data_IF_386926777658
#
_entry.id   IF_386926777658
#
_cell.length_a   1.000
_cell.length_b   1.000
_cell.length_c   1.000
_cell.angle_alpha   90.00
_cell.angle_beta   90.00
_cell.angle_gamma   90.00
#
_symmetry.space_group_name_H-M   'P 1'
#
loop_
_entity.id
_entity.type
_entity.pdbx_description
1 polymer ?
#
# COMPACT_ATOMS: atom_id res chain seq x y z
N UNK A 1 14.93 -29.40 15.97
CA UNK A 1 13.35 -29.51 15.12
C UNK A 1 12.46 -28.57 15.74
N UNK A 2 11.91 -28.95 17.05
CA UNK A 2 10.21 -28.14 17.34
C UNK A 2 10.99 -26.48 17.15
N UNK A 3 12.34 -25.98 17.28
CA UNK A 3 12.44 -24.71 17.08
C UNK A 3 12.91 -24.29 15.84
N UNK A 4 12.92 -25.45 14.65
CA UNK A 4 13.09 -25.23 13.35
C UNK A 4 11.59 -24.50 12.84
N UNK A 5 10.79 -25.31 13.55
CA UNK A 5 9.49 -25.12 12.99
C UNK A 5 8.56 -23.85 13.34
N UNK A 6 9.52 -23.30 14.32
CA UNK A 6 8.87 -21.96 14.71
C UNK A 6 9.47 -20.48 14.28
N UNK A 7 10.61 -20.97 13.86
CA UNK A 7 11.38 -20.46 12.57
C UNK A 7 10.74 -20.07 11.09
N UNK A 8 10.28 -21.03 10.82
CA UNK A 8 9.47 -21.21 9.46
C UNK A 8 8.42 -20.34 9.99
N UNK A 9 7.65 -20.44 10.80
CA UNK A 9 5.96 -19.83 10.92
C UNK A 9 6.54 -18.18 11.16
N UNK A 10 7.11 -17.75 11.71
CA UNK A 10 7.88 -15.93 11.67
C UNK A 10 8.55 -15.23 10.22
N UNK A 11 8.97 -16.57 9.21
CA UNK A 11 9.18 -16.17 8.02
C UNK A 11 8.12 -15.61 7.17
N UNK A 12 6.94 -16.62 7.61
CA UNK A 12 5.71 -16.62 6.82
C UNK A 12 4.44 -15.24 6.91
N UNK A 13 4.89 -14.49 8.66
CA UNK A 13 4.11 -13.55 8.76
C UNK A 13 4.60 -11.99 8.46
N UNK A 14 5.67 -11.78 7.85
CA UNK A 14 6.24 -11.13 7.69
C UNK A 14 5.70 -9.90 6.42
N UNK A 15 4.82 -9.81 5.90
CA UNK A 15 3.75 -9.54 4.90
C UNK A 15 3.28 -8.31 5.52
N UNK A 16 3.12 -8.02 6.82
CA UNK A 16 2.33 -7.57 7.44
C UNK A 16 2.69 -6.59 8.50
N UNK A 17 3.83 -6.05 8.43
CA UNK A 17 4.76 -4.87 9.12
C UNK A 17 5.62 -3.87 8.44
N UNK A 18 5.98 -2.65 8.26
CA UNK A 18 6.98 -2.08 7.31
C UNK A 18 7.96 -2.81 8.74
N UNK A 19 8.80 -2.67 8.06
CA UNK A 19 10.81 -3.49 8.50
C UNK A 19 10.90 -2.43 9.87
N UNK A 20 11.02 -3.57 11.26
CA UNK A 20 12.05 -3.08 12.15
C UNK A 20 13.61 -2.91 12.06
N UNK A 21 13.84 -1.70 12.15
CA UNK A 21 15.57 -1.60 11.61
C UNK A 21 16.25 -2.72 12.50
N UNK A 22 16.85 -3.37 11.66
CA UNK A 22 17.71 -5.10 11.88
C UNK A 22 18.75 -4.84 13.16
N UNK A 23 19.03 -3.71 14.02
CA UNK A 23 19.26 -3.35 14.88
C UNK A 23 19.33 -3.80 16.08
N UNK A 24 18.19 -4.24 16.43
CA UNK A 24 17.87 -4.81 17.73
C UNK A 24 17.69 -6.37 17.53
N UNK A 25 18.02 -7.15 16.59
CA UNK A 25 18.20 -8.59 17.01
C UNK A 25 19.68 -9.05 17.26
N UNK A 26 20.34 -8.51 17.47
CA UNK A 26 22.10 -8.84 17.84
C UNK A 26 21.60 -8.47 19.44
N UNK A 27 20.89 -8.06 20.15
CA UNK A 27 20.97 -7.84 21.91
C UNK A 27 19.86 -8.66 22.13
N UNK A 28 19.42 -9.72 21.79
CA UNK A 28 18.79 -10.44 22.04
C UNK A 28 19.08 -12.17 22.22
N UNK A 29 20.16 -12.11 21.34
CA UNK A 29 21.55 -13.46 21.67
C UNK A 29 22.36 -13.02 22.96
N UNK A 30 22.56 -11.84 23.26
CA UNK A 30 23.73 -11.73 24.31
C UNK A 30 23.66 -11.58 25.89
N UNK A 31 21.56 -12.08 26.22
CA UNK A 31 21.66 -12.07 27.57
C UNK A 31 21.20 -13.77 28.30
N UNK A 32 21.49 -14.67 27.40
CA UNK A 32 20.86 -15.52 28.12
C UNK A 32 22.51 -16.99 27.42
N UNK A 33 23.56 -16.91 28.14
CA UNK A 33 24.42 -18.66 27.56
C UNK A 33 25.57 -18.13 28.42
N UNK A 34 26.22 -18.76 29.51
CA UNK A 34 27.40 -19.13 30.09
C UNK A 34 28.90 -19.55 29.22
N UNK A 35 29.86 -19.76 29.79
CA UNK A 35 30.97 -20.16 28.61
C UNK A 35 31.33 -21.25 27.96
N UNK A 36 29.92 -22.36 27.76
CA UNK A 36 30.13 -23.46 27.34
C UNK A 36 29.71 -23.92 25.83
N UNK A 37 29.47 -22.82 25.11
CA UNK A 37 28.70 -23.57 23.73
C UNK A 37 29.13 -22.00 22.80
N UNK A 38 30.86 -22.38 22.83
CA UNK A 38 31.48 -21.51 21.81
C UNK A 38 31.15 -22.04 20.06
N UNK A 39 30.95 -23.49 20.11
CA UNK A 39 30.81 -23.95 18.90
C UNK A 39 29.51 -23.87 18.29
N UNK A 40 28.64 -24.34 18.99
CA UNK A 40 26.88 -23.62 18.32
C UNK A 40 26.59 -22.48 18.46
N UNK A 41 27.30 -21.58 18.85
CA UNK A 41 27.38 -19.92 18.19
C UNK A 41 28.02 -19.96 16.96
N UNK A 42 29.45 -20.39 16.91
CA UNK A 42 30.00 -20.45 15.65
C UNK A 42 29.26 -20.96 14.38
N UNK A 43 28.39 -21.85 14.38
CA UNK A 43 27.56 -22.43 13.52
C UNK A 43 26.24 -22.12 13.20
N UNK A 44 25.53 -21.05 14.28
CA UNK A 44 24.13 -20.36 13.89
C UNK A 44 25.28 -19.34 13.18
N UNK A 45 26.38 -18.52 13.58
CA UNK A 45 26.91 -17.78 12.69
C UNK A 45 27.24 -17.75 11.45
N UNK A 46 27.26 -18.67 11.69
CA UNK A 46 27.90 -19.47 9.74
C UNK A 46 26.58 -19.49 9.16
N UNK A 47 25.85 -20.51 9.50
CA UNK A 47 24.59 -20.44 8.66
C UNK A 47 23.87 -19.03 8.14
N UNK A 48 23.86 -18.28 9.09
CA UNK A 48 23.41 -16.72 8.88
C UNK A 48 24.53 -16.46 8.02
N UNK A 49 25.52 -16.35 7.79
CA UNK A 49 26.56 -15.62 7.15
C UNK A 49 26.26 -16.43 5.62
N UNK A 50 26.09 -17.95 5.56
CA UNK A 50 25.93 -18.37 4.19
C UNK A 50 24.16 -17.94 3.48
N UNK A 51 23.33 -18.07 4.45
CA UNK A 51 22.06 -17.27 4.11
C UNK A 51 22.04 -16.04 3.44
N UNK A 52 23.47 -15.38 3.83
CA UNK A 52 22.90 -13.90 3.51
C UNK A 52 24.06 -13.98 1.97
N UNK A 53 24.37 -14.78 1.79
CA UNK A 53 25.87 -14.88 0.41
C UNK A 53 24.92 -15.46 -0.70
N UNK A 54 23.68 -16.73 -0.14
CA UNK A 54 23.22 -16.65 -1.50
C UNK A 54 21.71 -16.12 -1.94
N UNK A 55 21.69 -14.64 -0.45
CA UNK A 55 20.97 -13.73 -1.63
C UNK A 55 21.55 -12.71 -2.32
N UNK A 56 22.41 -12.66 -2.17
CA UNK A 56 23.79 -11.86 -2.87
C UNK A 56 23.81 -12.47 -4.38
N UNK A 57 24.02 -13.82 -4.45
CA UNK A 57 24.24 -14.71 -5.60
C UNK A 57 23.26 -14.62 -6.60
N UNK A 58 21.54 -14.65 -6.14
CA UNK A 58 20.75 -14.51 -6.55
C UNK A 58 19.94 -12.93 -7.60
N UNK A 59 20.96 -11.80 -6.71
CA UNK A 59 20.95 -11.13 -7.16
C UNK A 59 21.89 -10.41 -8.39
N UNK A 60 22.86 -11.20 -8.71
CA UNK A 60 23.81 -11.20 -9.66
C UNK A 60 23.42 -11.29 -10.99
N UNK A 61 22.61 -12.90 -10.96
CA UNK A 61 22.50 -13.86 -12.03
C UNK A 61 21.08 -12.90 -12.65
N UNK A 62 20.54 -11.68 -12.36
CA UNK A 62 19.28 -10.81 -12.63
C UNK A 62 19.56 -9.76 -13.86
N UNK A 63 21.00 -9.65 -13.16
CA UNK A 63 21.37 -8.00 -13.97
C UNK A 63 22.17 -8.83 -15.50
N UNK A 64 22.34 -9.71 -16.13
CA UNK A 64 22.80 -9.79 -17.23
C UNK A 64 21.77 -10.34 -18.78
N UNK A 65 21.06 -9.52 -19.20
CA UNK A 65 20.50 -9.50 -20.14
C UNK A 65 19.68 -8.06 -20.59
N UNK A 66 20.45 -7.78 -21.79
CA UNK A 66 19.68 -6.43 -22.72
C UNK A 66 19.45 -6.85 -23.69
N UNK A 67 18.09 -6.88 -24.22
CA UNK A 67 18.28 -5.81 -25.66
C UNK A 67 16.69 -4.54 -25.49
N UNK A 68 17.28 -3.83 -25.84
CA UNK A 68 16.26 -2.79 -26.46
C UNK A 68 15.56 -1.73 -26.22
N UNK A 69 15.84 -0.88 -25.93
CA UNK A 69 15.46 0.61 -26.79
C UNK A 69 14.24 0.72 -27.15
N UNK A 70 12.99 1.30 -26.00
CA UNK A 70 12.08 1.57 -26.51
C UNK A 70 11.43 2.42 -25.42
N UNK A 71 11.63 4.12 -25.33
CA UNK A 71 11.06 4.76 -24.55
C UNK A 71 9.48 5.38 -23.81
N UNK A 72 8.69 4.35 -22.88
CA UNK A 72 7.76 4.65 -22.64
C UNK A 72 7.29 6.13 -22.49
N UNK A 73 5.83 6.53 -22.47
CA UNK A 73 5.40 8.26 -21.91
C UNK A 73 5.71 8.48 -21.20
N UNK A 74 6.15 9.34 -20.80
CA UNK A 74 5.74 10.33 -19.62
C UNK A 74 4.24 10.18 -18.92
N UNK A 75 3.86 9.17 -17.94
CA UNK A 75 3.10 9.06 -16.98
C UNK A 75 2.66 10.32 -16.16
N UNK A 76 2.36 11.33 -16.10
CA UNK A 76 1.98 12.22 -15.04
C UNK A 76 0.84 11.73 -13.59
N UNK A 77 2.09 11.20 -12.66
CA UNK A 77 1.45 10.77 -11.02
C UNK A 77 0.66 12.06 -10.40
N UNK A 78 -0.37 12.05 -9.90
CA UNK A 78 -1.08 12.97 -9.18
C UNK A 78 -0.14 12.94 -7.73
N UNK A 79 -0.35 14.06 -6.94
CA UNK A 79 0.39 14.30 -5.87
C UNK A 79 -0.19 12.58 -4.71
N UNK A 80 1.18 12.36 -4.48
CA UNK A 80 0.77 11.20 -3.55
C UNK A 80 0.87 11.96 -2.29
N UNK A 81 -0.51 11.12 -1.47
CA UNK A 81 -0.68 11.73 -0.25
C UNK A 81 1.16 11.25 0.33
N UNK A 82 1.13 12.25 1.60
CA UNK A 82 2.51 12.14 2.11
C UNK A 82 2.97 10.71 2.98
N UNK A 83 4.13 10.13 2.64
CA UNK A 83 4.93 9.65 3.91
C UNK A 83 5.85 10.55 4.78
N UNK A 84 5.74 10.58 5.74
CA UNK A 84 5.86 11.59 7.13
C UNK A 84 7.42 11.05 6.86
N UNK A 85 7.98 10.71 6.56
CA UNK A 85 9.75 10.59 6.81
C UNK A 85 10.18 10.36 5.26
N UNK A 86 9.69 10.86 4.17
CA UNK A 86 10.78 11.50 3.12
C UNK A 86 11.13 12.47 3.35
N UNK A 87 12.53 12.86 3.31
CA UNK A 87 12.90 13.84 2.72
C UNK A 87 12.11 14.27 1.52
N UNK A 88 11.37 15.58 1.53
CA UNK A 88 10.83 15.73 0.83
C UNK A 88 11.60 15.43 -0.87
N UNK A 89 10.91 14.45 -1.79
CA UNK A 89 11.81 13.99 -3.33
C UNK A 89 10.50 15.77 -3.91
N UNK A 90 11.93 16.50 -3.64
CA UNK A 90 11.50 17.12 -4.47
C UNK A 90 11.32 17.47 -5.82
N UNK A 91 10.98 17.91 -6.45
CA UNK A 91 10.20 17.59 -8.13
C UNK A 91 11.39 18.33 -8.50
N UNK A 92 12.53 17.89 -9.85
CA UNK A 92 13.24 18.75 -10.14
C UNK A 92 13.59 20.75 -10.09
N UNK A 93 12.45 21.15 -10.53
CA UNK A 93 12.12 22.58 -10.49
C UNK A 93 11.88 22.74 -9.06
N UNK A 94 11.87 22.43 -7.94
CA UNK A 94 11.12 22.50 -6.19
C UNK A 94 13.09 22.46 -6.22
N UNK A 95 13.83 21.68 -6.71
CA UNK A 95 15.25 21.81 -6.22
C UNK A 95 15.73 22.60 -6.90
N UNK A 96 15.73 23.47 -7.93
CA UNK A 96 16.15 24.24 -8.82
C UNK A 96 15.88 25.64 -7.83
N UNK A 97 14.47 26.00 -7.31
CA UNK A 97 13.98 26.74 -6.43
C UNK A 97 14.90 26.79 -5.25
N UNK A 98 14.95 25.50 -4.71
CA UNK A 98 15.42 25.43 -3.24
C UNK A 98 17.21 26.07 -3.40
N UNK A 99 17.82 25.46 -4.65
CA UNK A 99 19.40 25.61 -4.47
C UNK A 99 19.79 27.13 -4.47
N UNK A 100 18.72 28.01 -5.67
CA UNK A 100 18.92 29.40 -5.86
C UNK A 100 19.04 30.13 -4.28
N UNK A 101 16.98 29.62 -3.65
CA UNK A 101 17.09 30.16 -2.28
C UNK A 101 18.47 29.95 -1.33
N UNK A 102 19.14 28.85 -1.40
CA UNK A 102 19.96 28.51 -0.72
C UNK A 102 21.23 29.68 -0.71
N UNK A 103 21.42 30.35 -2.26
CA UNK A 103 22.42 31.18 -2.18
C UNK A 103 22.41 32.73 -1.86
N UNK A 104 20.97 32.36 -1.59
CA UNK A 104 20.51 34.30 -1.12
C UNK A 104 20.31 34.02 0.22
N UNK A 105 19.98 32.95 1.26
CA UNK A 105 19.85 32.92 2.22
C UNK A 105 21.32 32.76 2.79
N UNK A 106 22.43 32.27 2.47
CA UNK A 106 23.71 32.00 2.93
C UNK A 106 24.05 34.07 2.51
N UNK A 107 23.65 34.38 1.87
CA UNK A 107 24.29 35.77 1.45
C UNK A 107 23.52 36.65 2.46
N UNK A 108 22.37 36.13 3.29
CA UNK A 108 21.56 36.98 4.21
C UNK A 108 22.16 36.68 5.97
N UNK A 109 22.53 35.56 6.00
CA UNK A 109 22.86 35.05 7.16
C UNK A 109 24.53 35.66 7.15
N UNK A 110 25.25 35.68 6.11
CA UNK A 110 26.67 36.63 6.38
C UNK A 110 26.69 37.89 6.41
N UNK A 111 25.48 38.67 6.22
CA UNK A 111 25.24 39.69 6.79
C UNK A 111 24.72 40.31 7.74
N UNK A 112 24.15 38.93 8.47
CA UNK A 112 23.44 38.73 9.64
C UNK A 112 23.60 38.02 10.23
N UNK A 113 24.82 37.54 10.83
CA UNK A 113 25.28 36.15 11.10
C UNK A 113 24.99 35.99 12.85
N UNK A 114 24.19 36.64 13.14
CA UNK A 114 23.90 37.09 14.93
C UNK A 114 21.82 36.63 14.57
N UNK A 115 21.19 36.52 13.73
CA UNK A 115 19.84 36.00 13.10
C UNK A 115 19.50 34.73 13.56
N UNK A 116 18.77 34.25 14.63
CA UNK A 116 18.46 33.18 14.43
C UNK A 116 17.08 32.28 13.76
N UNK A 117 16.15 33.95 13.37
CA UNK A 117 15.12 33.37 11.69
C UNK A 117 15.61 33.16 10.84
N UNK A 118 16.74 33.52 10.54
CA UNK A 118 17.49 33.29 8.99
C UNK A 118 18.37 32.09 9.10
N UNK A 119 18.82 31.85 10.02
CA UNK A 119 19.76 30.75 10.45
C UNK A 119 18.85 29.33 10.09
N UNK A 120 17.51 29.82 10.70
CA UNK A 120 16.25 28.59 10.87
C UNK A 120 15.83 28.34 9.22
N UNK A 121 15.88 29.44 8.64
CA UNK A 121 15.29 29.58 7.33
C UNK A 121 16.32 29.17 6.67
N UNK A 122 17.49 29.18 6.45
CA UNK A 122 18.26 28.38 5.85
C UNK A 122 18.90 27.26 6.28
N UNK A 123 18.60 26.53 6.98
CA UNK A 123 18.16 25.23 7.83
C UNK A 123 17.30 24.02 7.28
N UNK A 124 16.06 25.29 7.01
CA UNK A 124 14.74 24.55 6.47
C UNK A 124 14.60 24.03 5.19
N UNK A 125 15.92 25.26 4.11
CA UNK A 125 16.00 24.87 3.07
C UNK A 125 17.09 24.03 2.44
N UNK A 126 18.24 23.83 3.55
CA UNK A 126 19.52 22.88 3.26
C UNK A 126 18.71 21.31 4.08
N UNK A 127 17.82 21.55 4.82
CA UNK A 127 16.93 20.05 5.00
C UNK A 127 15.99 19.48 4.38
N UNK A 128 15.47 20.22 3.08
CA UNK A 128 14.66 20.13 2.17
C UNK A 128 15.41 19.53 0.80
N UNK A 129 16.64 20.05 0.36
CA UNK A 129 17.59 19.34 -0.52
C UNK A 129 18.78 18.58 0.11
N UNK A 130 18.29 17.55 1.53
CA UNK A 130 19.19 16.82 1.85
C UNK A 130 20.57 17.07 2.41
N UNK A 131 21.20 18.21 2.79
CA UNK A 131 22.24 19.11 3.53
C UNK A 131 22.12 18.76 4.94
N UNK A 132 21.65 17.39 5.48
CA UNK A 132 21.35 16.80 6.41
C UNK A 132 22.47 17.61 7.78
N UNK A 133 23.25 17.55 7.51
CA UNK A 133 24.39 18.25 8.66
C UNK A 133 24.05 19.61 8.73
N UNK A 134 24.45 20.01 7.28
CA UNK A 134 24.64 21.53 7.32
C UNK A 134 23.18 22.37 8.06
N UNK A 135 22.01 21.28 7.49
CA UNK A 135 20.99 22.08 8.17
C UNK A 135 20.85 21.64 9.88
N UNK A 136 21.31 20.58 10.22
CA UNK A 136 21.52 20.58 11.95
C UNK A 136 22.87 21.52 12.39
N UNK A 137 23.72 21.88 11.48
CA UNK A 137 24.63 22.70 12.48
C UNK A 137 23.78 24.01 12.24
N UNK A 138 23.60 25.24 11.26
CA UNK A 138 22.04 25.94 11.41
C UNK A 138 21.41 26.20 12.51
N UNK A 139 20.64 25.13 12.14
CA UNK A 139 19.66 24.59 13.45
C UNK A 139 20.49 25.03 15.16
N UNK A 140 21.28 24.99 15.40
CA UNK A 140 22.10 24.23 16.45
C UNK A 140 22.68 25.94 16.69
N UNK A 141 23.10 26.81 15.74
CA UNK A 141 23.33 28.07 16.29
C UNK A 141 22.07 28.58 15.95
N UNK A 142 20.79 28.99 15.47
CA UNK A 142 19.63 29.37 15.68
C UNK A 142 19.22 29.05 17.17
N UNK A 143 19.08 27.78 17.74
CA UNK A 143 19.33 27.47 19.36
C UNK A 143 19.94 28.17 20.51
N UNK A 144 21.32 28.22 19.68
CA UNK A 144 22.42 28.99 20.53
C UNK A 144 22.04 30.74 20.52
N UNK A 145 21.80 30.97 19.83
CA UNK A 145 21.25 32.52 19.77
C UNK A 145 19.91 33.01 20.03
N UNK A 146 18.96 32.09 20.18
CA UNK A 146 17.97 32.04 20.88
C UNK A 146 17.47 30.59 21.31
N UNK A 147 17.55 30.43 21.97
CA UNK A 147 17.37 29.29 23.25
C UNK A 147 15.53 28.41 23.29
N UNK A 148 15.25 30.02 23.63
CA UNK A 148 13.60 29.43 23.56
C UNK A 148 12.48 29.79 22.08
N UNK A 149 13.68 29.67 21.03
CA UNK A 149 12.76 29.59 19.73
C UNK A 149 12.59 28.06 19.11
N UNK A 150 10.97 28.11 19.39
CA UNK A 150 10.39 26.65 19.80
C UNK A 150 10.71 26.21 17.66
N UNK A 151 10.72 26.74 16.98
CA UNK A 151 10.58 25.86 15.37
C UNK A 151 11.89 25.52 15.38
N UNK A 152 13.06 26.52 16.04
CA UNK A 152 14.24 25.86 15.21
C UNK A 152 14.56 24.79 16.04
N UNK A 153 13.89 24.14 17.31
CA UNK A 153 14.23 22.81 17.88
C UNK A 153 13.27 21.96 16.99
N UNK A 154 11.82 22.20 16.54
CA UNK A 154 11.01 21.65 15.83
C UNK A 154 12.13 20.71 14.54
N UNK A 155 13.22 21.59 13.78
CA UNK A 155 13.39 21.94 12.31
C UNK A 155 14.71 21.09 13.00
N UNK A 156 15.51 21.09 13.67
CA UNK A 156 16.45 20.16 14.34
C UNK A 156 16.27 18.87 14.88
N UNK A 157 14.56 18.82 15.46
CA UNK A 157 14.21 17.32 15.98
C UNK A 157 14.02 16.44 14.64
N UNK A 158 13.20 17.18 13.24
CA UNK A 158 12.87 16.70 12.21
C UNK A 158 14.40 16.52 11.49
N UNK A 159 15.60 17.37 11.18
CA UNK A 159 16.63 16.45 10.67
C UNK A 159 17.38 15.65 10.75
N UNK A 160 17.62 15.50 12.89
CA UNK A 160 17.92 14.59 13.46
C UNK A 160 17.01 13.22 12.94
N UNK A 161 15.77 13.36 13.01
CA UNK A 161 14.54 12.21 12.77
C UNK A 161 15.54 11.77 11.04
N UNK A 162 15.34 12.36 10.23
CA UNK A 162 16.09 11.82 8.53
C UNK A 162 17.40 11.52 8.42
N UNK A 163 18.52 11.78 9.67
CA UNK A 163 19.66 11.40 10.17
C UNK A 163 19.34 9.57 10.97
N UNK A 164 18.37 9.70 11.41
CA UNK A 164 18.05 8.26 12.00
C UNK A 164 18.44 8.53 13.71
N UNK A 165 19.00 9.55 14.13
CA UNK A 165 19.42 10.05 15.55
C UNK A 165 17.64 9.95 16.11
N UNK A 166 16.82 9.13 16.17
CA UNK A 166 15.86 9.10 17.31
C UNK A 166 15.80 9.31 18.52
N UNK A 167 16.80 9.34 19.41
CA UNK A 167 16.54 9.95 20.78
C UNK A 167 17.39 11.08 20.74
N UNK A 168 18.15 11.73 20.23
CA UNK A 168 18.32 13.33 19.69
C UNK A 168 16.88 14.11 19.85
N UNK A 169 16.31 13.30 18.06
CA UNK A 169 15.01 14.18 18.18
C UNK A 169 13.80 14.01 19.29
N UNK A 170 13.82 12.45 19.89
CA UNK A 170 13.32 13.64 20.99
C UNK A 170 13.09 14.64 22.06
N UNK A 171 14.49 14.44 22.36
CA UNK A 171 14.73 15.69 23.36
C UNK A 171 14.37 16.95 22.46
N UNK A 172 14.87 17.70 21.53
CA UNK A 172 14.80 18.58 20.85
C UNK A 172 13.05 18.51 20.24
N UNK A 173 12.64 17.77 20.17
CA UNK A 173 11.30 17.57 19.69
C UNK A 173 9.90 17.79 21.32
N UNK A 174 10.41 17.60 22.83
CA UNK A 174 10.29 17.80 23.46
C UNK A 174 10.41 19.63 23.97
N UNK A 175 11.34 19.63 23.80
CA UNK A 175 11.57 21.06 23.82
C UNK A 175 10.71 21.85 23.00
N UNK A 176 10.64 21.68 21.68
CA UNK A 176 10.00 22.31 21.12
C UNK A 176 7.70 22.57 21.40
N UNK A 177 7.86 21.41 21.78
CA UNK A 177 6.61 21.18 22.36
C UNK A 177 6.46 21.81 23.88
N UNK A 178 7.31 21.62 24.81
CA UNK A 178 7.41 22.82 26.37
C UNK A 178 7.31 24.22 25.84
N UNK A 179 8.02 24.42 24.43
CA UNK A 179 8.24 25.96 24.20
C UNK A 179 6.80 26.57 23.74
N UNK A 180 6.46 25.68 22.72
CA UNK A 180 4.67 26.23 22.23
C UNK A 180 3.99 24.85 22.29
N UNK A 181 3.27 24.83 23.25
CA UNK A 181 2.64 23.17 23.42
C UNK A 181 1.35 23.26 21.87
N UNK A 182 1.20 24.21 21.61
CA UNK A 182 -0.11 24.52 20.37
C UNK A 182 0.64 24.36 18.78
N UNK A 183 2.08 23.58 18.53
CA UNK A 183 2.82 22.96 17.75
C UNK A 183 2.38 21.96 17.72
N UNK A 184 1.62 21.73 16.57
CA UNK A 184 0.79 20.61 16.47
C UNK A 184 1.90 19.59 15.71
N UNK A 185 2.57 20.05 14.89
CA UNK A 185 3.96 19.09 14.07
C UNK A 185 4.85 18.63 15.44
N UNK A 186 5.08 19.28 16.22
CA UNK A 186 6.30 19.23 17.64
C UNK A 186 5.24 17.77 17.90
N UNK A 187 4.27 17.97 18.29
CA UNK A 187 3.37 16.56 18.66
C UNK A 187 3.72 15.34 18.09
N UNK A 188 3.52 15.85 16.38
CA UNK A 188 3.16 14.72 15.86
C UNK A 188 4.61 14.02 15.55
N UNK A 189 5.62 14.84 15.30
CA UNK A 189 6.98 14.33 15.10
C UNK A 189 7.44 13.54 16.28
N UNK A 190 7.17 14.11 17.29
CA UNK A 190 7.25 13.52 18.87
C UNK A 190 6.74 12.26 18.74
N UNK A 191 5.22 12.03 18.81
CA UNK A 191 4.66 11.08 18.01
C UNK A 191 5.59 9.30 17.50
N UNK A 192 5.95 9.84 16.26
CA UNK A 192 6.66 9.32 15.47
C UNK A 192 7.96 9.04 15.45
N UNK A 193 8.91 9.74 16.57
CA UNK A 193 10.02 9.35 17.08
C UNK A 193 10.08 8.67 18.55
N UNK A 194 8.69 8.48 19.19
CA UNK A 194 8.75 7.76 19.85
C UNK A 194 8.08 6.24 19.78
N UNK A 195 7.50 6.24 18.52
CA UNK A 195 6.81 5.48 17.55
C UNK A 195 7.90 4.39 17.27
N UNK A 196 9.34 5.16 16.63
CA UNK A 196 10.59 4.66 16.20
C UNK A 196 11.53 3.89 17.39
N UNK A 197 11.67 4.42 18.64
CA UNK A 197 12.38 4.21 19.33
C UNK A 197 11.50 3.62 20.75
N UNK A 198 10.29 2.96 20.18
CA UNK A 198 9.51 1.65 20.75
C UNK A 198 8.77 2.49 22.35
N UNK A 199 8.77 3.82 22.80
CA UNK A 199 7.72 3.91 23.33
C UNK A 199 6.52 4.49 23.30
N UNK A 200 5.78 2.90 23.16
CA UNK A 200 4.18 3.36 22.77
C UNK A 200 3.37 4.34 23.07
N UNK A 201 3.61 4.14 24.60
CA UNK A 201 2.71 4.97 25.60
C UNK A 201 2.91 6.43 25.03
N UNK A 202 4.59 7.27 25.19
CA UNK A 202 4.48 8.29 24.14
C UNK A 202 4.16 8.62 22.55
N UNK A 203 4.19 7.45 22.29
CA UNK A 203 3.43 7.86 21.05
C UNK A 203 2.40 7.94 20.61
N UNK A 204 1.13 7.13 21.31
CA UNK A 204 -0.06 7.65 21.99
C UNK A 204 -0.66 8.84 22.12
N UNK A 205 0.18 9.34 23.33
CA UNK A 205 -0.45 10.68 23.91
C UNK A 205 0.33 11.58 22.83
N UNK A 206 0.98 11.79 22.26
CA UNK A 206 1.38 12.93 21.48
C UNK A 206 0.53 12.85 20.06
N UNK A 207 0.16 11.09 19.53
CA UNK A 207 -0.60 11.49 18.41
C UNK A 207 -1.71 11.85 18.68
N UNK A 208 -2.81 11.96 19.94
CA UNK A 208 -3.77 12.20 20.87
C UNK A 208 -3.80 14.11 20.49
N UNK A 209 -2.75 14.34 21.11
CA UNK A 209 -2.24 15.89 21.69
C UNK A 209 -2.37 16.28 20.00
N UNK A 210 -1.43 15.79 18.78
CA UNK A 210 -2.03 16.31 17.58
C UNK A 210 -3.35 16.04 17.25
N UNK A 211 -4.33 15.42 17.58
CA UNK A 211 -5.67 15.40 16.99
C UNK A 211 -6.65 16.21 17.66
N UNK A 212 -6.27 16.41 18.97
CA UNK A 212 -6.93 17.61 20.01
C UNK A 212 -6.87 18.52 19.49
N UNK A 213 -5.62 19.08 18.81
CA UNK A 213 -4.77 20.23 18.19
C UNK A 213 -5.78 20.53 16.77
N UNK A 214 -5.53 19.45 15.79
CA UNK A 214 -5.83 19.28 14.43
C UNK A 214 -6.66 18.33 14.18
N UNK A 215 -7.62 18.24 14.91
CA UNK A 215 -8.58 17.14 14.33
C UNK A 215 -8.86 16.68 13.05
N UNK A 216 -9.15 17.34 12.13
CA UNK A 216 -8.59 17.13 10.67
C UNK A 216 -7.03 16.88 10.16
N UNK A 217 -7.07 15.77 10.90
CA UNK A 217 -5.28 15.18 10.50
C UNK A 217 -4.92 14.01 10.21
N UNK A 218 -5.48 13.74 9.00
CA UNK A 218 -5.69 11.78 8.59
C UNK A 218 -4.32 11.04 8.82
N UNK A 219 -2.99 11.49 8.83
CA UNK A 219 -1.82 11.17 9.05
C UNK A 219 -1.90 10.29 10.61
N UNK A 220 -2.04 11.69 11.33
CA UNK A 220 -1.95 11.27 12.52
C UNK A 220 -3.39 10.09 13.27
N UNK A 221 -3.78 10.36 12.80
CA UNK A 221 -4.80 9.26 13.06
C UNK A 221 -5.01 7.84 12.64
N UNK A 222 -3.91 7.52 11.54
CA UNK A 222 -3.85 6.32 10.81
C UNK A 222 -2.11 5.83 11.69
N UNK A 223 -1.60 6.80 12.30
CA UNK A 223 -0.33 6.43 13.05
C UNK A 223 -1.00 5.86 14.36
N UNK A 224 -1.96 6.79 15.01
CA UNK A 224 -2.27 6.91 16.72
C UNK A 224 -3.42 5.22 16.28
N UNK A 225 -3.85 4.63 15.09
CA UNK A 225 -4.19 3.29 15.07
C UNK A 225 -3.53 2.27 15.07
N UNK A 226 -2.39 2.45 14.21
CA UNK A 226 -1.31 1.35 13.96
C UNK A 226 -1.06 1.22 15.61
N UNK A 227 -0.22 3.11 16.56
CA UNK A 227 0.01 2.46 17.67
C UNK A 227 -0.91 1.62 18.79
N UNK A 228 -1.98 1.66 18.59
CA UNK A 228 -2.78 1.25 19.15
C UNK A 228 -3.06 -0.03 19.08
N UNK A 229 -2.95 -0.71 17.83
CA UNK A 229 -2.99 -1.86 17.47
C UNK A 229 -2.20 -2.95 18.36
N UNK A 230 -0.82 -2.10 17.88
CA UNK A 230 0.26 -2.88 18.87
C UNK A 230 0.45 -2.34 20.59
N UNK A 231 -0.38 -1.67 20.93
CA UNK A 231 -0.65 -1.46 22.75
C UNK A 231 -2.05 -2.23 22.18
N UNK A 232 -2.47 -3.83 21.66
CA UNK A 232 -3.34 -4.31 21.79
C UNK A 232 -5.06 -3.86 22.01
N UNK A 233 -5.06 -2.37 21.69
CA UNK A 233 -6.17 -1.76 21.77
C UNK A 233 -6.83 -1.64 20.36
N UNK A 234 -7.48 -3.30 20.34
CA UNK A 234 -7.97 -3.46 18.59
C UNK A 234 -9.21 -2.61 18.46
N UNK A 235 -10.50 -2.15 19.69
CA UNK A 235 -11.40 -1.98 19.15
C UNK A 235 -11.10 -0.28 18.96
N UNK A 236 -10.43 0.67 19.82
CA UNK A 236 -9.94 1.72 19.28
C UNK A 236 -9.09 1.95 18.17
N UNK A 237 -8.39 0.79 18.16
CA UNK A 237 -7.55 1.06 16.60
C UNK A 237 -8.50 0.61 15.37
N UNK A 238 -9.22 -0.07 15.24
CA UNK A 238 -10.41 0.11 14.30
C UNK A 238 -11.10 1.45 14.16
N UNK A 239 -11.49 2.26 15.04
CA UNK A 239 -12.56 3.52 14.91
C UNK A 239 -11.56 4.51 14.47
N UNK A 240 -10.28 4.50 15.17
CA UNK A 240 -9.74 5.58 14.40
C UNK A 240 -9.04 4.78 12.49
N UNK A 241 -8.96 3.70 12.47
CA UNK A 241 -8.69 3.30 11.09
C UNK A 241 -9.71 3.78 10.38
N UNK A 242 -10.93 3.26 10.58
CA UNK A 242 -12.30 3.59 9.89
C UNK A 242 -12.30 5.13 9.37
N UNK A 243 -11.69 5.85 10.70
CA UNK A 243 -12.14 7.61 10.20
C UNK A 243 -10.76 7.69 8.57
N UNK A 244 -9.45 7.15 9.24
CA UNK A 244 -8.49 7.36 8.53
C UNK A 244 -8.36 6.78 7.30
N UNK A 245 -9.54 5.86 6.97
CA UNK A 245 -9.70 4.92 5.81
C UNK A 245 -10.67 5.78 4.72
N UNK A 246 -11.95 6.57 5.65
CA UNK A 246 -12.64 7.19 4.81
C UNK A 246 -12.05 8.62 4.64
N UNK A 247 -10.89 9.27 5.32
CA UNK A 247 -10.31 10.34 4.39
C UNK A 247 -9.38 9.96 3.41
N UNK A 248 -9.45 8.97 3.02
CA UNK A 248 -8.77 8.21 1.75
C UNK A 248 -7.34 7.64 1.54
N UNK A 249 -6.71 7.43 2.75
CA UNK A 249 -5.58 6.64 3.01
C UNK A 249 -5.49 5.08 2.70
N UNK A 250 -4.85 5.05 1.58
CA UNK A 250 -4.56 3.61 1.00
C UNK A 250 -4.53 2.61 2.08
N UNK A 251 -3.14 2.91 2.83
CA UNK A 251 -2.95 2.20 3.69
C UNK A 251 -3.48 1.99 4.93
N UNK A 252 -4.58 2.61 5.23
CA UNK A 252 -5.64 2.80 6.29
C UNK A 252 -7.02 1.58 5.98
N UNK A 253 -7.19 2.21 4.76
CA UNK A 253 -8.21 1.10 3.51
C UNK A 253 -7.89 -0.35 3.76
N UNK A 254 -6.84 -0.43 3.45
CA UNK A 254 -5.91 -1.76 3.43
C UNK A 254 -6.14 -2.68 5.08
N UNK A 255 -5.51 -1.83 6.00
CA UNK A 255 -5.58 -2.19 7.38
C UNK A 255 -6.97 -2.54 7.72
N UNK A 256 -7.85 -1.62 7.43
CA UNK A 256 -9.39 -2.02 7.62
C UNK A 256 -9.67 -2.91 7.34
N UNK A 257 -9.53 -3.34 5.96
CA UNK A 257 -9.92 -4.53 5.38
C UNK A 257 -9.31 -5.62 5.73
N UNK A 258 -8.12 -5.78 6.40
CA UNK A 258 -7.71 -6.76 7.21
C UNK A 258 -8.51 -6.89 8.73
N UNK A 259 -8.66 -6.05 9.13
CA UNK A 259 -9.52 -5.93 10.32
C UNK A 259 -10.66 -6.61 10.39
N UNK A 260 -12.18 -5.96 9.42
CA UNK A 260 -13.18 -6.65 9.35
C UNK A 260 -12.89 -8.11 8.65
N UNK A 261 -11.90 -8.65 7.45
CA UNK A 261 -11.61 -9.56 7.39
C UNK A 261 -11.02 -10.80 8.56
N UNK A 262 -10.59 -10.39 9.59
CA UNK A 262 -10.12 -10.91 10.67
C UNK A 262 -11.27 -11.06 11.62
N UNK A 263 -11.80 -9.89 11.76
CA UNK A 263 -13.09 -9.43 12.92
C UNK A 263 -11.86 -9.30 13.96
N UNK A 264 -10.77 -8.13 14.04
CA UNK A 264 -9.84 -7.85 14.63
C UNK A 264 -10.37 -6.26 15.13
N UNK A 265 -10.53 -6.17 16.44
CA UNK A 265 -11.60 -4.95 17.06
C UNK A 265 -12.78 -4.56 16.19
N UNK A 266 -13.37 -5.04 15.56
CA UNK A 266 -14.42 -4.96 14.63
C UNK A 266 -15.80 -6.38 14.85
N UNK A 267 -16.48 -6.36 13.79
CA UNK A 267 -17.63 -7.70 13.59
C UNK A 267 -16.64 -8.26 12.62
N UNK A 268 -16.00 -9.53 12.73
CA UNK A 268 -15.81 -9.95 11.09
C UNK A 268 -17.01 -9.73 9.94
N UNK A 269 -16.66 -8.83 8.67
CA UNK A 269 -17.63 -8.80 7.91
C UNK A 269 -16.84 -8.40 6.00
N UNK A 270 -16.47 -10.00 5.75
CA UNK A 270 -15.96 -9.90 4.22
C UNK A 270 -16.30 -9.10 3.38
N UNK A 271 -17.86 -8.76 3.55
CA UNK A 271 -17.99 -7.70 2.39
C UNK A 271 -17.59 -6.23 2.56
N UNK A 272 -17.33 -5.53 3.83
CA UNK A 272 -16.43 -4.10 4.15
C UNK A 272 -14.99 -4.87 3.96
N UNK A 273 -14.31 -5.88 4.13
CA UNK A 273 -13.13 -6.23 3.52
C UNK A 273 -12.77 -5.85 2.15
N UNK A 274 -13.45 -6.87 1.17
CA UNK A 274 -13.18 -6.22 0.19
C UNK A 274 -13.68 -5.39 -0.41
N UNK A 275 -14.58 -4.34 -0.06
CA UNK A 275 -14.86 -2.75 -0.15
C UNK A 275 -13.40 -2.07 -0.04
N UNK A 276 -13.02 -2.32 1.13
CA UNK A 276 -12.02 -1.50 1.46
C UNK A 276 -10.68 -1.56 0.87
N UNK A 277 -10.42 -3.12 0.86
CA UNK A 277 -8.89 -3.39 -0.39
C UNK A 277 -9.65 -2.71 -1.62
N UNK A 278 -10.60 -3.04 -2.32
CA UNK A 278 -11.36 -2.08 -3.43
C UNK A 278 -10.77 -1.00 -3.82
N UNK A 279 -10.88 0.16 -2.50
CA UNK A 279 -11.12 1.18 -2.07
C UNK A 279 -9.38 1.88 -2.54
N UNK A 280 -8.30 0.83 -1.59
CA UNK A 280 -6.99 1.06 -2.02
C UNK A 280 -6.28 0.57 -3.02
N UNK A 281 -6.89 -0.34 -4.09
CA UNK A 281 -6.86 -0.79 -5.00
C UNK A 281 -6.86 0.45 -6.07
N UNK A 282 -7.96 1.20 -5.82
CA UNK A 282 -8.16 2.70 -6.55
C UNK A 282 -6.93 3.89 -6.82
N UNK A 283 -6.21 3.79 -5.77
CA UNK A 283 -4.99 4.18 -5.34
C UNK A 283 -3.62 3.57 -5.75
N UNK A 284 -3.72 2.10 -6.43
CA UNK A 284 -2.34 1.55 -6.35
C UNK A 284 -2.09 0.82 -5.81
N UNK A 285 -2.64 0.61 -4.16
CA UNK A 285 -2.28 -0.12 -3.12
C UNK A 285 -1.73 -2.09 -3.66
N UNK A 286 -0.56 -1.99 -3.91
CA UNK A 286 -0.94 -3.49 -4.59
C UNK A 286 -0.41 -4.70 -3.54
N UNK A 287 -0.74 -4.58 -2.00
CA UNK A 287 -0.81 -5.63 -1.10
C UNK A 287 -2.43 -5.47 -1.06
N UNK A 288 -2.81 -4.99 -1.15
CA UNK A 288 -4.75 -5.15 -1.29
C UNK A 288 -4.90 -5.69 -2.33
N UNK A 289 -4.29 -5.08 -3.59
CA UNK A 289 -4.37 -6.17 -5.22
C UNK A 289 -4.33 -7.69 -4.51
N UNK A 290 -3.40 -7.88 -3.91
CA UNK A 290 -2.68 -9.50 -3.58
C UNK A 290 -4.04 -10.25 -2.62
N UNK A 291 -4.01 -9.07 -1.60
CA UNK A 291 -5.09 -9.40 -0.55
C UNK A 291 -6.69 -9.76 -1.28
N UNK A 292 -7.27 -9.22 -2.18
CA UNK A 292 -7.82 -9.84 -3.18
C UNK A 292 -8.36 -11.03 -4.01
N UNK A 293 -6.85 -11.18 -4.50
CA UNK A 293 -6.36 -12.15 -5.27
C UNK A 293 -5.96 -13.31 -4.98
N UNK A 294 -5.72 -13.50 -3.30
CA UNK A 294 -6.04 -14.58 -2.59
C UNK A 294 -7.17 -15.02 -2.40
N UNK A 295 -8.27 -13.62 -1.70
CA UNK A 295 -9.41 -14.30 -1.43
C UNK A 295 -10.50 -14.69 -2.39
N UNK A 296 -9.61 -14.15 -4.11
CA UNK A 296 -10.75 -15.04 -5.57
C UNK A 296 -10.26 -16.17 -4.99
N UNK A 297 -8.61 -16.48 -5.28
CA UNK A 297 -8.54 -17.99 -5.37
C UNK A 297 -9.00 -19.06 -4.81
N UNK A 298 -9.09 -18.19 -3.12
CA UNK A 298 -9.53 -18.88 -2.11
C UNK A 298 -10.98 -19.42 -2.02
N UNK A 299 -11.98 -18.66 -2.95
CA UNK A 299 -13.30 -19.07 -3.57
C UNK A 299 -13.78 -19.51 -4.51
N UNK A 300 -12.77 -19.98 -5.94
CA UNK A 300 -12.64 -20.40 -6.37
C UNK A 300 -11.86 -21.63 -6.68
N UNK A 301 -10.98 -21.88 -5.58
CA UNK A 301 -10.30 -22.96 -5.87
C UNK A 301 -11.16 -24.43 -4.65
N UNK A 302 -11.03 -25.98 -5.75
CA UNK A 302 -11.96 -26.83 -5.23
C UNK A 302 -11.51 -27.51 -3.55
N UNK A 303 -9.90 -27.38 -3.97
CA UNK A 303 -9.06 -27.68 -2.69
C UNK A 303 -9.67 -27.18 -1.24
N UNK A 304 -10.26 -25.94 -1.15
CA UNK A 304 -10.52 -24.61 -0.29
C UNK A 304 -11.61 -25.25 0.53
N UNK A 305 -11.97 -25.99 2.00
CA UNK A 305 -13.00 -26.12 2.63
C UNK A 305 -13.94 -25.31 1.94
N UNK A 306 -15.44 -26.12 1.61
CA UNK A 306 -16.71 -25.62 1.27
C UNK A 306 -16.89 -24.19 1.47
N UNK A 307 -17.26 -24.28 3.31
CA UNK A 307 -17.75 -23.25 3.72
C UNK A 307 -16.62 -22.02 3.45
N UNK A 308 -15.52 -22.57 3.60
CA UNK A 308 -14.69 -20.93 3.17
C UNK A 308 -14.50 -20.48 2.08
N UNK A 309 -15.27 -20.93 0.81
CA UNK A 309 -15.16 -20.89 -0.49
C UNK A 309 -16.61 -20.19 -0.44
N UNK A 310 -17.93 -20.73 0.57
CA UNK A 310 -18.49 -19.96 0.37
C UNK A 310 -18.71 -18.69 1.00
N UNK A 311 -18.36 -18.55 1.97
CA UNK A 311 -17.68 -17.33 2.45
C UNK A 311 -17.19 -16.15 1.87
N UNK A 312 -16.05 -16.78 0.99
CA UNK A 312 -15.41 -16.01 0.09
C UNK A 312 -16.26 -14.66 -0.94
N UNK A 313 -17.12 -16.05 -1.67
CA UNK A 313 -17.98 -15.82 -2.41
C UNK A 313 -19.48 -14.97 -2.27
N UNK A 314 -20.04 -15.31 -0.59
CA UNK A 314 -20.82 -14.30 -0.07
C UNK A 314 -20.27 -12.88 -0.29
N UNK A 315 -18.68 -12.88 0.24
CA UNK A 315 -18.14 -11.34 0.47
C UNK A 315 -18.09 -10.41 -0.62
N UNK A 316 -17.94 -11.69 -1.82
CA UNK A 316 -17.63 -10.96 -3.33
C UNK A 316 -19.32 -10.10 -4.00
N UNK A 317 -20.24 -10.99 -3.19
CA UNK A 317 -21.38 -10.84 -3.92
C UNK A 317 -22.17 -9.77 -2.62
N UNK A 318 -21.71 -9.65 -1.38
CA UNK A 318 -22.24 -8.30 -0.50
C UNK A 318 -21.49 -7.54 -1.32
N UNK A 319 -20.34 -7.32 -1.34
CA UNK A 319 -19.70 -6.14 -2.63
C UNK A 319 -19.89 -5.36 -3.40
N UNK A 320 -20.70 -6.44 -4.36
CA UNK A 320 -21.74 -6.10 -5.19
C UNK A 320 -23.20 -5.24 -4.88
N UNK A 321 -23.77 -5.77 -3.79
CA UNK A 321 -24.87 -5.27 -3.41
C UNK A 321 -24.36 -3.57 -2.66
N UNK A 322 -22.98 -3.68 -2.44
CA UNK A 322 -23.02 -2.31 -1.59
C UNK A 322 -22.56 -1.35 -2.68
N UNK A 323 -22.06 -1.76 -3.72
CA UNK A 323 -21.87 -0.89 -4.92
C UNK A 323 -23.36 -0.31 -5.67
N UNK A 324 -24.21 -0.86 -5.10
CA UNK A 324 -25.60 -0.62 -5.63
C UNK A 324 -26.26 0.35 -4.62
N UNK A 325 -25.50 0.42 -3.38
CA UNK A 325 -25.72 1.94 -2.41
C UNK A 325 -25.36 2.93 -3.01
N UNK A 326 -24.31 2.78 -3.96
CA UNK A 326 -23.72 4.29 -4.51
C UNK A 326 -24.81 5.15 -5.43
N UNK A 327 -26.22 4.20 -5.96
CA UNK A 327 -26.76 4.34 -7.06
C UNK A 327 -28.58 4.30 -6.34
N UNK A 328 -28.97 5.02 -5.52
CA UNK A 328 -30.02 4.71 -4.59
C UNK A 328 -31.38 5.05 -5.76
N UNK A 329 -31.17 5.75 -6.48
CA UNK A 329 -32.05 5.91 -7.80
C UNK A 329 -32.29 4.96 -9.02
N UNK A 330 -31.27 4.10 -9.06
CA UNK A 330 -31.47 3.01 -9.95
C UNK A 330 -32.30 1.62 -9.22
N UNK A 331 -33.53 1.07 -10.02
CA UNK A 331 -34.32 0.47 -9.30
C UNK A 331 -33.47 -1.18 -8.91
N UNK A 332 -33.16 -1.50 -8.15
CA UNK A 332 -32.41 -2.57 -7.97
C UNK A 332 -33.22 -4.21 -8.38
N UNK A 333 -33.78 -5.07 -8.70
CA UNK A 333 -34.27 -5.97 -9.76
C UNK A 333 -33.58 -7.42 -8.94
N UNK A 334 -32.36 -7.44 -7.66
CA UNK A 334 -31.88 -8.74 -7.67
C UNK A 334 -31.04 -9.09 -8.63
N UNK A 335 -30.54 -10.58 -8.49
CA UNK A 335 -29.90 -11.25 -9.20
C UNK A 335 -30.33 -11.18 -10.75
N UNK A 336 -31.30 -10.82 -11.18
CA UNK A 336 -31.38 -11.06 -12.82
C UNK A 336 -30.36 -9.73 -12.84
N UNK A 337 -29.96 -8.01 -12.82
CA UNK A 337 -29.12 -7.29 -13.29
C UNK A 337 -28.28 -7.29 -12.87
N UNK A 338 -27.09 -6.57 -13.46
CA UNK A 338 -25.84 -6.21 -12.72
C UNK A 338 -25.84 -4.63 -12.73
N UNK A 339 -25.36 -4.26 -12.27
CA UNK A 339 -25.37 -2.27 -12.03
C UNK A 339 -24.89 -1.73 -13.35
N UNK A 340 -23.47 -2.26 -14.01
CA UNK A 340 -23.15 -1.93 -14.92
C UNK A 340 -24.12 -2.12 -16.02
N UNK A 341 -25.07 -3.53 -16.30
CA UNK A 341 -26.08 -3.49 -17.10
C UNK A 341 -27.01 -2.40 -17.21
N UNK A 342 -27.78 -2.21 -15.94
CA UNK A 342 -28.23 -1.15 -16.01
C UNK A 342 -28.16 0.42 -16.40
N UNK A 343 -27.04 0.61 -15.82
CA UNK A 343 -25.97 1.75 -16.64
C UNK A 343 -26.30 1.96 -17.54
N UNK A 344 -25.48 0.98 -18.68
CA UNK A 344 -25.79 1.11 -20.20
C UNK A 344 -27.24 1.22 -20.79
N UNK A 345 -27.92 0.46 -20.08
CA UNK A 345 -29.37 0.50 -20.33
C UNK A 345 -29.71 2.52 -20.67
N UNK A 346 -29.33 3.21 -19.50
CA UNK A 346 -30.11 4.13 -18.92
C UNK A 346 -28.47 5.24 -19.86
N UNK A 347 -27.80 4.96 -20.68
CA UNK A 347 -27.51 5.42 -21.52
C UNK A 347 -25.88 6.35 -20.80
N UNK A 348 -25.45 5.41 -19.34
CA UNK A 348 -24.54 6.59 -18.93
C UNK A 348 -23.27 5.28 -18.79
N UNK A 349 -22.73 5.13 -19.53
CA UNK A 349 -21.62 4.49 -20.56
C UNK A 349 -20.13 5.07 -20.15
N UNK A 350 -19.86 6.35 -19.47
CA UNK A 350 -19.29 6.55 -18.73
C UNK A 350 -18.72 6.28 -17.16
N UNK A 351 -20.03 5.77 -16.42
CA UNK A 351 -20.06 4.86 -15.04
C UNK A 351 -19.92 3.59 -15.21
N UNK A 352 -21.18 3.07 -16.27
CA UNK A 352 -21.15 1.83 -16.55
C UNK A 352 -19.86 1.02 -16.66
N UNK A 353 -18.83 1.46 -17.60
CA UNK A 353 -17.51 0.41 -17.83
C UNK A 353 -16.55 0.02 -16.70
N UNK A 354 -16.64 1.43 -16.17
CA UNK A 354 -15.62 0.98 -14.38
C UNK A 354 -16.86 -0.13 -13.65
N UNK A 355 -17.89 0.29 -13.59
CA UNK A 355 -18.69 -0.74 -12.49
C UNK A 355 -18.48 -1.63 -13.25
N UNK A 356 -19.11 -2.39 -14.27
CA UNK A 356 -19.13 -3.70 -15.11
C UNK A 356 -17.26 -3.87 -14.32
N UNK A 357 -16.12 -3.46 -14.61
CA UNK A 357 -14.80 -3.98 -14.53
C UNK A 357 -14.60 -4.12 -12.72
N UNK A 358 -15.39 -3.83 -11.65
CA UNK A 358 -15.50 -3.51 -10.46
C UNK A 358 -16.36 -5.18 -10.09
N UNK A 359 -17.46 -5.10 -10.61
CA UNK A 359 -17.84 -6.07 -10.51
C UNK A 359 -17.51 -7.49 -11.14
N UNK A 360 -16.83 -7.48 -12.91
CA UNK A 360 -15.88 -8.53 -12.88
C UNK A 360 -14.87 -8.88 -12.12
N UNK A 361 -13.89 -7.82 -11.32
CA UNK A 361 -13.25 -8.76 -10.03
C UNK A 361 -13.89 -8.62 -9.27
N UNK A 362 -15.57 -9.00 -9.10
CA UNK A 362 -16.19 -9.25 -7.80
C UNK A 362 -16.43 -10.32 -8.07
N UNK A 363 -16.09 -11.34 -8.96
CA UNK A 363 -16.34 -12.67 -9.67
C UNK A 363 -17.98 -12.63 -10.52
N UNK A 364 -18.18 -11.20 -10.96
CA UNK A 364 -19.85 -11.79 -11.57
C UNK A 364 -19.72 -11.99 -13.37
N UNK A 365 -20.66 -13.29 -13.34
CA UNK A 365 -20.85 -13.87 -14.67
C UNK A 365 -21.17 -13.20 -15.31
N UNK A 366 -22.18 -12.22 -14.93
CA UNK A 366 -23.24 -10.94 -15.76
C UNK A 366 -21.96 -10.23 -16.27
N UNK A 367 -21.05 -9.45 -15.28
CA UNK A 367 -20.40 -8.52 -15.95
C UNK A 367 -19.41 -8.91 -17.02
N UNK A 368 -18.45 -9.98 -16.53
CA UNK A 368 -17.96 -10.97 -17.64
C UNK A 368 -18.76 -10.71 -18.97
N UNK A 369 -19.59 -11.66 -18.94
CA UNK A 369 -20.72 -11.79 -20.50
C UNK A 369 -21.05 -10.20 -21.28
N UNK A 370 -21.03 -9.14 -20.54
CA UNK A 370 -21.08 -8.12 -20.81
C UNK A 370 -19.92 -6.88 -21.16
N UNK A 371 -18.76 -7.38 -20.59
CA UNK A 371 -17.58 -7.04 -20.73
C UNK A 371 -16.76 -7.16 -21.83
N UNK A 372 -17.32 -8.99 -22.52
CA UNK A 372 -16.58 -9.75 -23.03
C UNK A 372 -17.34 -8.92 -24.57
N UNK A 373 -19.04 -8.59 -24.65
CA UNK A 373 -19.65 -8.06 -25.68
C UNK A 373 -19.12 -7.04 -25.62
N UNK A 374 -18.81 -6.19 -25.07
CA UNK A 374 -18.19 -4.43 -25.18
C UNK A 374 -16.74 -4.86 -25.77
N UNK A 375 -15.84 -5.66 -25.29
CA UNK A 375 -14.79 -6.09 -25.88
C UNK A 375 -14.28 -6.01 -26.92
N UNK A 376 -15.35 -7.17 -27.81
CA UNK A 376 -15.62 -7.25 -29.30
C UNK A 376 -16.36 -5.57 -30.07
N UNK A 377 -17.10 -5.48 -29.56
CA UNK A 377 -17.71 -4.27 -30.30
C UNK A 377 -17.44 -2.94 -29.82
N UNK A 378 -16.84 -2.67 -28.86
CA UNK A 378 -17.05 -1.20 -28.61
C UNK A 378 -18.49 -0.84 -28.09
N UNK A 379 -17.86 0.24 -27.79
CA UNK A 379 -18.94 0.76 -27.00
C UNK A 379 -18.75 2.32 -27.77
N UNK A 380 -19.82 3.45 -28.93
CA UNK A 380 -19.66 4.38 -29.72
C UNK A 380 -17.99 5.01 -29.76
N UNK A 381 -18.51 6.78 -29.42
CA UNK A 381 -16.78 7.08 -28.90
C UNK A 381 -16.06 6.78 -27.26
N UNK A 382 -17.46 6.52 -27.05
CA UNK A 382 -16.78 5.91 -25.58
C UNK A 382 -16.11 4.96 -25.22
N UNK A 383 -15.56 4.16 -25.51
CA UNK A 383 -14.91 2.74 -25.89
C UNK A 383 -14.48 1.76 -26.61
N UNK A 384 -13.25 2.05 -27.56
CA UNK A 384 -12.75 1.24 -28.25
C UNK A 384 -12.81 -0.33 -28.35
N UNK A 385 -13.31 -1.01 -29.19
CA UNK A 385 -12.79 -2.26 -28.97
C UNK A 385 -11.55 -2.76 -28.82
N UNK A 386 -11.34 -3.90 -28.35
CA UNK A 386 -10.45 -4.27 -27.98
C UNK A 386 -9.83 -3.66 -26.63
N UNK A 387 -10.14 -3.03 -25.77
CA UNK A 387 -10.38 -2.58 -24.82
C UNK A 387 -8.69 -3.24 -23.88
N UNK A 388 -8.05 -2.25 -23.43
CA UNK A 388 -6.49 -3.34 -22.70
C UNK A 388 -6.97 -3.32 -21.36
N UNK A 389 -7.67 -2.53 -20.62
CA UNK A 389 -7.99 -2.98 -19.41
C UNK A 389 -9.07 -3.74 -19.15
N UNK A 390 -10.20 -4.23 -20.36
CA UNK A 390 -11.29 -5.55 -20.08
C UNK A 390 -9.92 -6.47 -20.68
N UNK A 391 -9.29 -6.84 -21.30
CA UNK A 391 -8.61 -8.12 -21.32
C UNK A 391 -8.00 -8.35 -20.51
N UNK A 392 -7.12 -6.97 -19.53
CA UNK A 392 -6.58 -7.53 -18.21
C UNK A 392 -7.24 -7.95 -17.53
N UNK A 393 -8.20 -7.56 -17.07
CA UNK A 393 -9.71 -7.91 -15.85
C UNK A 393 -9.85 -9.42 -16.25
N UNK A 394 -10.07 -9.88 -17.65
CA UNK A 394 -9.86 -11.27 -17.82
C UNK A 394 -8.84 -12.50 -17.58
N UNK A 395 -7.70 -11.63 -17.96
CA UNK A 395 -6.16 -11.96 -18.01
C UNK A 395 -6.17 -12.61 -16.34
N UNK A 396 -6.65 -11.28 -15.50
CA UNK A 396 -6.16 -11.11 -14.09
C UNK A 396 -7.12 -12.44 -13.17
N UNK A 397 -8.69 -12.22 -13.67
CA UNK A 397 -9.50 -13.38 -13.17
C UNK A 397 -9.38 -14.33 -13.71
N UNK A 398 -9.09 -14.94 -15.01
CA UNK A 398 -8.69 -16.77 -15.79
C UNK A 398 -7.50 -16.97 -15.10
N UNK A 399 -6.47 -16.05 -14.17
CA UNK A 399 -5.32 -16.34 -13.66
C UNK A 399 -5.50 -16.94 -12.09
N UNK A 400 -6.54 -16.35 -12.29
CA UNK A 400 -7.20 -17.04 -10.67
C UNK A 400 -8.27 -17.80 -10.42
N UNK A 401 -8.77 -18.39 -11.21
CA UNK A 401 -9.00 -19.80 -11.52
C UNK A 401 -11.03 -19.50 -12.14
N UNK A 402 -10.95 -17.94 -11.93
CA UNK A 402 -12.31 -17.78 -12.59
C UNK A 402 -13.06 -18.75 -13.90
N UNK A 403 -13.77 -19.65 -13.91
CA UNK A 403 -14.62 -20.52 -15.26
C UNK A 403 -14.45 -19.80 -16.39
N UNK A 404 -15.90 -18.34 -15.91
CA UNK A 404 -16.29 -17.74 -17.40
C UNK A 404 -15.25 -16.96 -18.14
N UNK A 405 -13.97 -16.79 -17.07
CA UNK A 405 -12.97 -15.68 -17.36
C UNK A 405 -12.35 -16.26 -18.32
N UNK A 406 -11.98 -17.54 -17.91
CA UNK A 406 -11.31 -18.59 -18.86
C UNK A 406 -11.81 -18.69 -20.04
N UNK A 407 -13.06 -19.05 -20.25
CA UNK A 407 -13.70 -19.75 -21.30
C UNK A 407 -13.83 -18.43 -22.39
N UNK A 408 -13.85 -16.76 -21.83
CA UNK A 408 -14.07 -15.87 -22.40
C UNK A 408 -12.29 -15.84 -23.28
N UNK A 409 -11.45 -15.68 -22.26
CA UNK A 409 -9.94 -15.90 -22.57
C UNK A 409 -9.32 -16.65 -23.62
N UNK A 410 -9.89 -17.75 -23.48
CA UNK A 410 -9.66 -18.68 -24.91
C UNK A 410 -10.60 -18.29 -25.87
N UNK A 411 -11.80 -17.56 -26.14
CA UNK A 411 -12.32 -17.34 -27.42
C UNK A 411 -11.37 -16.09 -27.47
N UNK A 412 -11.26 -15.46 -26.68
CA UNK A 412 -10.11 -13.93 -27.32
C UNK A 412 -9.08 -14.51 -28.37
N UNK A 413 -7.93 -15.39 -27.57
CA UNK A 413 -6.94 -16.11 -28.18
C UNK A 413 -6.93 -17.42 -29.04
N UNK A 414 -8.19 -17.58 -29.51
CA UNK A 414 -8.63 -18.22 -30.14
C UNK A 414 -9.42 -17.90 -31.74
N UNK A 415 -9.67 -16.66 -31.73
CA UNK A 415 -10.23 -16.01 -32.52
C UNK A 415 -9.47 -14.96 -32.65
N UNK A 416 -8.39 -14.47 -32.04
CA UNK A 416 -7.55 -13.42 -32.46
C UNK A 416 -8.22 -11.94 -32.08
N UNK A 417 -8.83 -12.03 -31.36
CA UNK A 417 -9.72 -10.72 -31.09
C UNK A 417 -8.90 -9.42 -30.02
N UNK A 418 -8.70 -8.60 -31.12
CA UNK A 418 -7.11 -7.58 -30.38
C UNK A 418 -6.38 -8.17 -29.83
N UNK A 419 -5.79 -9.31 -30.20
CA UNK A 419 -4.64 -10.31 -30.02
C UNK A 419 -4.17 -11.18 -30.91
N UNK A 420 -2.84 -11.58 -31.02
CA UNK A 420 -2.28 -12.46 -32.06
C UNK A 420 -2.98 -13.77 -31.58
N UNK A 421 -3.74 -14.43 -32.66
CA UNK A 421 -4.29 -15.81 -32.71
C UNK A 421 -2.84 -16.91 -31.55
N UNK A 422 -3.46 -17.73 -30.84
CA UNK A 422 -2.55 -18.69 -30.26
C UNK A 422 -2.95 -19.55 -29.38
N UNK A 423 -3.15 -20.61 -30.23
CA UNK A 423 -3.80 -21.86 -29.87
C UNK A 423 -2.60 -22.70 -28.42
N UNK A 424 -1.63 -22.16 -28.33
CA UNK A 424 -0.69 -22.90 -26.72
C UNK A 424 -1.04 -22.15 -25.51
N UNK A 425 -2.17 -20.87 -25.94
CA UNK A 425 -2.55 -19.96 -24.78
C UNK A 425 -3.68 -20.28 -24.83
N UNK A 426 -4.83 -20.97 -25.88
CA UNK A 426 -5.99 -21.44 -25.19
C UNK A 426 -5.84 -22.76 -24.53
N UNK A 427 -4.82 -23.52 -25.31
CA UNK A 427 -4.60 -24.88 -24.19
C UNK A 427 -4.16 -24.34 -22.64
N UNK A 428 -4.02 -23.72 -22.68
CA UNK A 428 -2.97 -23.19 -21.08
C UNK A 428 -4.02 -22.56 -19.96
N UNK A 429 -5.27 -21.57 -20.79
CA UNK A 429 -6.03 -20.94 -20.05
C UNK A 429 -7.12 -21.76 -20.02
N UNK A 430 -7.33 -22.69 -20.15
CA UNK A 430 -8.06 -23.89 -20.64
C UNK A 430 -7.92 -25.29 -19.61
N UNK A 431 -6.84 -25.18 -18.75
CA UNK A 431 -6.30 -26.11 -18.01
C UNK A 431 -7.45 -25.94 -16.51
N UNK A 432 -7.75 -27.15 -16.26
CA UNK A 432 -8.21 -27.36 -14.69
C UNK A 432 -10.21 -26.72 -14.91
N UNK A 433 -10.82 -26.46 -16.34
CA UNK A 433 -11.76 -26.35 -16.19
C UNK A 433 -12.46 -28.00 -16.67
N UNK A 434 -13.80 -27.88 -15.91
CA UNK A 434 -14.20 -29.47 -16.72
C UNK A 434 -14.03 -29.89 -17.67
N UNK A 435 -13.82 -31.24 -18.23
CA UNK A 435 -13.63 -31.48 -19.51
C UNK A 435 -14.83 -31.33 -20.81
N UNK A 436 -16.05 -31.08 -19.92
CA UNK A 436 -17.35 -30.91 -21.04
C UNK A 436 -16.91 -29.12 -20.92
N UNK A 437 -16.62 -28.57 -20.43
CA UNK A 437 -16.52 -26.89 -20.96
C UNK A 437 -15.73 -27.10 -21.57
N UNK A 438 -14.23 -27.57 -21.62
CA UNK A 438 -12.89 -27.45 -22.40
C UNK A 438 -13.40 -27.94 -24.17
N UNK A 439 -14.53 -29.12 -24.06
CA UNK A 439 -14.49 -29.49 -25.50
C UNK A 439 -15.65 -28.64 -26.22
N UNK A 440 -16.50 -27.92 -25.36
CA UNK A 440 -17.55 -26.88 -26.02
C UNK A 440 -17.10 -26.06 -26.43
N UNK A 441 -15.94 -25.43 -25.38
CA UNK A 441 -14.91 -24.00 -26.18
C UNK A 441 -14.18 -24.47 -27.43
N UNK A 442 -13.16 -25.64 -27.64
CA UNK A 442 -12.99 -26.13 -28.54
C UNK A 442 -13.34 -26.25 -30.07
N UNK A 443 -14.64 -26.86 -29.47
CA UNK A 443 -15.30 -27.66 -30.66
C UNK A 443 -16.17 -25.85 -31.56
N UNK A 444 -16.58 -24.92 -30.71
CA UNK A 444 -16.90 -23.77 -30.54
C UNK A 444 -15.57 -23.53 -32.20
N UNK A 445 -14.45 -23.41 -31.59
CA UNK A 445 -12.90 -22.73 -32.25
C UNK A 445 -13.07 -23.38 -33.55
N UNK A 446 -13.46 -24.45 -33.68
CA UNK A 446 -13.06 -25.30 -34.87
C UNK A 446 -11.66 -25.98 -35.19
N UNK A 447 -11.34 -25.95 -33.57
CA UNK A 447 -9.74 -26.48 -33.02
C UNK A 447 -10.26 -27.96 -32.69
N UNK A 448 -9.63 -29.14 -33.19
CA UNK A 448 -9.78 -30.15 -32.57
C UNK A 448 -8.63 -30.33 -31.44
N UNK A 449 -9.23 -31.53 -30.81
CA UNK A 449 -8.58 -31.60 -29.22
C UNK A 449 -7.04 -31.86 -29.08
#
# INVERSE_FOLDING_TARGET
MAFINSLLFLAAGQELFPPIPIRYTIDLVTVAGGPQDSMKRRLVLAILFLASCAWLHSIESSLAETPDNQTPPVSTEPPSAASPLHLLELQPHERDDAVSLLGELRGIVRLSPQSADDRLKLAEVLYRIGDLDTAIDECRIAIALNPDHALAHLQLGRALMAKQDWRASVMELKEAARLNPELTQAHYNLGTAYYTTGNIKGAIQSYQQTLELQPSFPDARYRLALVLKLAKRDQESAQFMEEAAASGIPQAQFFLGNAYRAGQGLDKNGTLAVYWWTKAVEFGHQPASSALSILRRQALSPVQPEQNRLEALKAFQGYREKIWESFPELAHNGDSETLGTTLLKQNRTDQAVPVLLQECYALSDMAQTELARLYETGLDSSLPPFDKKILACFEATAGEGFGPAKKILARIYGKGLGVKQDRQKVNTVLRGLPKQDVKAVLDELSLQP
#
